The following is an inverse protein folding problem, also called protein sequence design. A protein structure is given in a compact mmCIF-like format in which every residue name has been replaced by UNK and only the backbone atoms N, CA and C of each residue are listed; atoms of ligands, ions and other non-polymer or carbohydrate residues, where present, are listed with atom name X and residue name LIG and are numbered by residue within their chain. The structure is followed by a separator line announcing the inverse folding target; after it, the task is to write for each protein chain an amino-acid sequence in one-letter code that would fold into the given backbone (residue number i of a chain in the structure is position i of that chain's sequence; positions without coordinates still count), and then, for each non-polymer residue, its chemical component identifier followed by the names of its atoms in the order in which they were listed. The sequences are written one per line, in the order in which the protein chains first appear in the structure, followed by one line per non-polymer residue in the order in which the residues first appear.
data_IF_036267195174
#
_entry.id   IF_036267195174
#
_cell.length_a   1.000
_cell.length_b   1.000
_cell.length_c   1.000
_cell.angle_alpha   90.00
_cell.angle_beta   90.00
_cell.angle_gamma   90.00
#
_symmetry.space_group_name_H-M   'P 1'
#
loop_
_entity.id
_entity.type
_entity.pdbx_description
1 polymer ?
#
# COMPACT_ATOMS: atom_id res chain seq x y z
N UNK A 1 1.23 7.54 4.89
CA UNK A 1 -0.33 7.80 4.06
C UNK A 1 -0.63 8.44 2.85
N UNK A 2 -1.58 7.91 2.36
CA UNK A 2 -1.90 9.16 1.29
C UNK A 2 -2.91 10.41 1.96
N UNK A 3 -3.14 11.29 1.02
CA UNK A 3 -4.11 12.11 1.66
C UNK A 3 -4.88 12.72 0.35
N UNK A 4 -5.79 12.94 0.42
CA UNK A 4 -6.64 12.74 -1.37
C UNK A 4 -6.18 14.50 -1.35
N UNK A 5 -6.39 15.53 -0.44
CA UNK A 5 -6.29 16.81 -0.19
C UNK A 5 -4.53 17.40 0.11
N UNK A 6 -4.11 16.25 -0.14
CA UNK A 6 -2.25 17.25 0.23
C UNK A 6 -2.28 18.24 -0.37
N UNK A 7 -2.11 19.49 0.33
CA UNK A 7 -1.63 20.77 -0.82
C UNK A 7 -0.87 20.98 -1.36
N UNK A 8 0.60 19.81 -1.60
CA UNK A 8 1.72 20.05 -2.58
C UNK A 8 1.94 18.99 -3.43
N UNK A 9 1.28 17.97 -2.92
CA UNK A 9 1.68 16.35 -3.35
C UNK A 9 0.25 16.04 -4.12
N UNK A 10 0.36 15.46 -5.07
CA UNK A 10 -0.59 14.68 -5.85
C UNK A 10 -0.57 13.21 -5.75
N UNK A 11 -2.11 12.45 -5.56
CA UNK A 11 -1.97 11.43 -5.30
C UNK A 11 -0.99 10.53 -6.02
N UNK A 12 -0.42 10.85 -7.01
CA UNK A 12 0.43 9.90 -7.99
C UNK A 12 1.61 10.25 -7.13
N UNK A 13 2.05 11.30 -6.44
CA UNK A 13 3.38 11.57 -6.23
C UNK A 13 3.52 10.93 -4.86
N UNK A 14 2.64 10.73 -4.11
CA UNK A 14 2.24 10.17 -2.84
C UNK A 14 2.75 8.24 -2.75
N UNK A 15 2.13 8.11 -3.85
CA UNK A 15 2.15 6.52 -4.10
C UNK A 15 3.45 6.49 -4.29
N UNK A 16 4.04 6.95 -5.15
CA UNK A 16 5.72 6.73 -5.22
C UNK A 16 6.30 6.68 -3.88
N UNK A 17 6.43 7.49 -3.53
CA UNK A 17 6.73 7.96 -2.29
C UNK A 17 6.74 6.50 -1.00
N UNK A 18 6.04 6.05 -1.11
CA UNK A 18 5.48 5.03 -0.49
C UNK A 18 5.27 3.42 -0.97
N UNK A 19 6.10 3.32 -2.52
CA UNK A 19 6.47 2.20 -3.41
C UNK A 19 4.90 1.37 -3.27
N UNK A 20 3.75 2.23 -3.38
CA UNK A 20 2.51 1.34 -4.08
C UNK A 20 2.06 1.66 -5.70
N UNK A 21 1.04 1.52 -6.32
CA UNK A 21 0.59 1.44 -7.41
C UNK A 21 -0.45 2.33 -7.30
N UNK A 22 -1.01 3.42 -7.83
CA UNK A 22 -2.25 3.98 -8.12
C UNK A 22 -3.42 2.86 -7.61
N UNK A 23 -3.29 1.96 -8.93
CA UNK A 23 -4.61 1.08 -8.57
C UNK A 23 -4.22 0.22 -7.02
N UNK A 24 -3.54 0.24 -6.73
CA UNK A 24 -3.40 -0.42 -5.51
C UNK A 24 -4.43 0.89 -4.08
N UNK A 25 -4.20 2.14 -4.22
CA UNK A 25 -5.13 3.16 -3.19
C UNK A 25 -6.46 2.79 -3.49
N UNK A 26 -6.85 2.92 -4.87
CA UNK A 26 -8.21 3.54 -5.62
C UNK A 26 -9.22 1.87 -4.89
N UNK A 27 -8.22 0.79 -5.79
CA UNK A 27 -8.80 -0.85 -5.70
C UNK A 27 -9.31 -1.09 -3.85
N UNK A 28 -10.40 -2.32 -3.93
CA UNK A 28 -10.13 -2.94 -2.75
C UNK A 28 -9.10 -3.51 -2.48
N UNK A 29 -9.25 -3.15 -0.80
CA UNK A 29 -7.46 -3.75 -0.01
C UNK A 29 -8.38 -5.22 -0.31
N UNK A 30 -7.19 -6.16 -0.62
CA UNK A 30 -6.72 -7.60 -0.77
C UNK A 30 -5.84 -7.98 0.56
N UNK A 31 -6.43 -8.62 0.81
CA UNK A 31 -5.83 -9.31 1.46
C UNK A 31 -4.82 -10.35 1.25
N UNK A 32 -3.55 -10.84 1.81
CA UNK A 32 -2.42 -11.32 1.41
C UNK A 32 -3.01 -12.87 1.13
N UNK A 33 -2.54 -13.54 0.31
CA UNK A 33 -2.73 -15.61 0.57
C UNK A 33 -2.44 -15.50 1.96
N UNK A 34 -3.40 -16.87 2.17
CA UNK A 34 -3.02 -17.92 3.71
C UNK A 34 -1.03 -18.18 3.62
N UNK A 35 -0.29 -18.46 2.53
CA UNK A 35 0.72 -18.98 2.28
C UNK A 35 1.78 -17.55 2.96
N UNK A 36 1.36 -16.06 1.98
CA UNK A 36 1.93 -15.55 2.04
C UNK A 36 2.23 -15.04 3.87
N UNK A 37 0.88 -14.31 4.23
CA UNK A 37 0.06 -14.14 5.77
C UNK A 37 1.47 -15.06 6.96
N UNK A 38 1.77 -16.74 6.23
CA UNK A 38 1.99 -17.59 7.17
C UNK A 38 3.51 -17.62 6.91
N UNK A 39 4.16 -16.85 5.99
CA UNK A 39 5.64 -16.45 5.60
C UNK A 39 6.00 -15.43 6.07
N UNK A 40 5.21 -14.11 6.26
CA UNK A 40 5.41 -13.15 7.18
C UNK A 40 5.81 -13.36 8.84
N UNK A 41 4.66 -14.16 9.16
CA UNK A 41 4.56 -14.24 10.83
C UNK A 41 5.58 -14.99 10.83
N UNK A 42 6.58 -15.52 10.23
CA UNK A 42 7.63 -16.81 10.71
C UNK A 42 9.01 -15.96 10.48
N UNK A 43 8.63 -14.41 9.57
CA UNK A 43 10.07 -13.43 9.59
C UNK A 43 9.60 -12.32 10.78
N UNK A 44 8.73 -12.45 11.28
CA UNK A 44 8.82 -11.59 12.38
C UNK A 44 9.19 -12.05 13.96
N UNK A 45 9.36 -13.41 13.71
CA UNK A 45 9.49 -13.59 14.65
C UNK A 45 11.30 -14.04 15.01
#
# INVERSE_FOLDING_TARGET
MIEARHPALSITRQCVLIGISRSAWYGPGKGDSPLNLALTKLIDA
#
